data_IF_247700709999
#
_entry.id   IF_247700709999
#
_cell.length_a   1.000
_cell.length_b   1.000
_cell.length_c   1.000
_cell.angle_alpha   90.00
_cell.angle_beta   90.00
_cell.angle_gamma   90.00
#
_symmetry.space_group_name_H-M   'P 1'
#
loop_
_entity.id
_entity.type
_entity.pdbx_description
1 polymer ?
#
# COMPACT_ATOMS: atom_id res chain seq x y z
N UNK A 1 -22.04 -49.87 -2.62
CA UNK A 1 -21.53 -48.68 -1.33
C UNK A 1 -20.86 -47.74 -1.60
N UNK A 2 -21.37 -46.35 -1.72
CA UNK A 2 -20.96 -45.28 -2.05
C UNK A 2 -19.48 -45.43 -1.02
N UNK A 3 -18.47 -44.46 -1.09
CA UNK A 3 -17.57 -44.12 0.23
C UNK A 3 -17.67 -42.54 0.37
N UNK A 4 -18.28 -42.46 1.95
CA UNK A 4 -18.42 -41.11 2.63
C UNK A 4 -18.01 -39.75 2.10
N UNK A 5 -18.68 -39.11 1.74
CA UNK A 5 -18.13 -37.34 1.46
C UNK A 5 -17.45 -36.75 2.92
N UNK A 6 -16.47 -36.41 3.03
CA UNK A 6 -15.91 -35.78 4.20
C UNK A 6 -15.99 -34.47 3.59
N UNK A 7 -16.33 -33.51 4.67
CA UNK A 7 -16.76 -32.44 4.38
C UNK A 7 -15.83 -31.51 3.75
N UNK A 8 -15.82 -30.34 2.51
CA UNK A 8 -14.93 -29.75 1.75
C UNK A 8 -14.52 -28.93 2.42
N UNK A 9 -13.24 -28.93 3.19
CA UNK A 9 -12.03 -28.42 3.46
C UNK A 9 -12.19 -27.16 2.58
N UNK A 10 -12.40 -25.72 2.94
CA UNK A 10 -12.06 -24.51 2.35
C UNK A 10 -10.57 -24.50 1.93
N UNK A 11 -10.63 -24.60 0.49
CA UNK A 11 -9.52 -24.71 0.18
C UNK A 11 -9.28 -23.29 -0.67
N UNK A 12 -8.10 -22.28 -0.08
CA UNK A 12 -7.75 -21.25 -0.22
C UNK A 12 -7.40 -20.85 -1.62
N UNK A 13 -7.57 -19.59 -2.57
CA UNK A 13 -7.91 -19.11 -4.07
C UNK A 13 -6.10 -19.81 -4.03
N UNK A 14 -6.07 -20.73 -5.28
CA UNK A 14 -4.69 -21.22 -5.49
C UNK A 14 -3.98 -20.20 -6.49
N UNK A 15 -4.50 -19.53 -7.46
CA UNK A 15 -3.86 -18.72 -8.27
C UNK A 15 -3.76 -16.80 -7.59
N UNK A 16 -3.78 -16.40 -6.32
CA UNK A 16 -3.66 -15.27 -6.03
C UNK A 16 -2.41 -15.65 -4.61
N UNK A 17 -1.41 -15.07 -4.56
CA UNK A 17 -0.26 -15.34 -3.88
C UNK A 17 0.45 -14.31 -3.32
N UNK A 18 0.06 -13.97 -2.12
CA UNK A 18 0.63 -12.85 -1.41
C UNK A 18 2.42 -12.69 -1.61
N UNK A 19 3.02 -11.62 -1.84
CA UNK A 19 4.44 -11.39 -1.97
C UNK A 19 4.99 -11.08 -1.12
N UNK A 20 4.47 -9.90 -0.83
CA UNK A 20 5.10 -9.03 0.57
C UNK A 20 4.06 -9.38 1.98
N UNK A 21 4.38 -9.39 3.00
CA UNK A 21 3.60 -9.50 4.33
C UNK A 21 4.16 -8.77 5.73
N UNK A 22 4.96 -7.75 5.42
CA UNK A 22 5.59 -7.46 6.35
C UNK A 22 4.66 -5.83 6.86
N UNK A 23 4.39 -5.58 8.26
CA UNK A 23 3.98 -4.76 8.64
C UNK A 23 4.27 -2.74 7.97
N UNK A 24 3.97 -2.88 6.88
CA UNK A 24 4.06 -1.78 5.87
C UNK A 24 3.15 -1.54 4.86
N UNK A 25 3.32 -0.16 4.28
CA UNK A 25 2.12 -0.02 2.87
C UNK A 25 3.20 0.01 1.44
N UNK A 26 2.63 -1.35 0.69
CA UNK A 26 3.63 -1.80 -0.21
C UNK A 26 2.53 -1.67 -1.42
N UNK A 27 2.92 0.03 -2.35
CA UNK A 27 2.03 -0.14 -3.41
C UNK A 27 2.81 -0.21 -4.46
N UNK A 28 2.45 0.17 -5.77
CA UNK A 28 2.56 0.51 -7.22
C UNK A 28 3.80 -0.54 -7.37
N UNK A 29 3.25 -2.30 -7.29
CA UNK A 29 4.50 -2.81 -8.05
C UNK A 29 4.71 -2.79 -9.22
N UNK A 30 6.39 -3.09 -9.35
CA UNK A 30 7.06 -2.86 -10.62
C UNK A 30 8.27 -4.11 -11.01
N UNK A 31 7.13 -5.27 -11.89
CA UNK A 31 8.26 -6.91 -11.91
C UNK A 31 9.46 -6.37 -12.81
N UNK A 32 10.57 -6.43 -12.68
CA UNK A 32 11.99 -6.62 -13.25
C UNK A 32 12.14 -7.64 -14.70
N UNK A 33 12.53 -6.62 -15.47
CA UNK A 33 12.76 -7.31 -16.99
C UNK A 33 13.27 -8.84 -17.08
N UNK A 34 13.90 -9.15 -15.82
CA UNK A 34 14.43 -10.82 -16.02
C UNK A 34 13.39 -11.79 -14.92
N UNK A 35 12.24 -11.07 -14.70
CA UNK A 35 11.23 -11.68 -13.84
C UNK A 35 11.55 -12.12 -12.33
N UNK A 36 12.50 -11.43 -11.90
CA UNK A 36 13.14 -12.15 -10.63
C UNK A 36 13.01 -10.92 -9.51
N UNK A 37 12.70 -9.55 -9.63
CA UNK A 37 12.29 -8.63 -8.24
C UNK A 37 11.45 -8.13 -8.90
N UNK A 38 10.74 -7.96 -7.66
CA UNK A 38 9.54 -6.88 -7.93
C UNK A 38 9.92 -5.97 -7.01
N UNK A 39 9.87 -4.34 -7.88
CA UNK A 39 10.30 -2.79 -7.29
C UNK A 39 8.65 -2.23 -6.47
N UNK A 40 8.90 -1.72 -5.26
CA UNK A 40 7.72 -1.25 -4.96
C UNK A 40 8.15 -0.09 -3.98
N UNK A 41 6.66 0.78 -3.58
CA UNK A 41 7.28 1.78 -2.98
C UNK A 41 6.57 1.46 -1.45
N UNK A 42 6.84 1.37 -0.69
CA UNK A 42 7.16 0.91 1.25
C UNK A 42 6.88 2.15 1.91
N UNK A 43 5.82 2.43 2.56
CA UNK A 43 5.87 3.41 4.01
C UNK A 43 6.11 2.34 4.63
N UNK A 44 7.48 2.09 5.09
CA UNK A 44 7.77 2.07 6.41
C UNK A 44 7.48 2.90 7.57
N UNK A 45 7.21 3.12 8.58
CA UNK A 45 7.45 3.87 9.42
C UNK A 45 8.28 3.99 10.27
N UNK A 46 9.16 4.60 9.73
CA UNK A 46 10.54 4.50 10.21
C UNK A 46 10.78 5.19 11.52
N UNK A 47 11.74 3.85 12.66
CA UNK A 47 11.28 3.85 13.98
C UNK A 47 10.03 4.38 14.75
N UNK A 48 9.23 3.64 14.64
CA UNK A 48 8.46 3.53 16.01
C UNK A 48 9.03 3.95 17.42
N UNK A 49 10.58 3.67 17.71
CA UNK A 49 11.41 3.48 18.52
C UNK A 49 11.88 4.64 19.04
N UNK A 50 12.71 6.11 18.26
CA UNK A 50 13.12 6.98 19.07
C UNK A 50 12.65 8.79 18.10
N UNK A 51 11.85 8.97 18.11
CA UNK A 51 11.66 10.17 17.59
C UNK A 51 10.48 10.83 18.75
N UNK A 52 11.43 11.81 19.34
CA UNK A 52 10.05 12.56 20.36
C UNK A 52 8.79 13.08 19.50
N UNK A 53 7.74 13.39 20.33
CA UNK A 53 6.33 13.04 20.46
C UNK A 53 5.86 14.18 19.55
N UNK A 54 6.43 15.32 18.65
CA UNK A 54 5.65 15.78 18.22
C UNK A 54 5.50 15.67 16.93
N UNK A 55 6.25 14.71 16.22
CA UNK A 55 6.25 14.76 14.74
C UNK A 55 5.97 12.96 14.44
N UNK A 56 4.93 12.79 14.88
CA UNK A 56 3.95 10.86 14.84
C UNK A 56 3.83 10.90 13.43
N UNK A 57 4.94 11.90 12.05
CA UNK A 57 4.50 11.14 11.18
C UNK A 57 5.70 11.29 10.44
N UNK A 58 6.86 10.45 11.46
CA UNK A 58 8.65 10.25 10.91
C UNK A 58 8.18 8.64 10.41
N UNK A 59 7.46 8.58 9.18
CA UNK A 59 7.91 7.66 7.95
C UNK A 59 7.85 8.37 6.45
N UNK A 60 8.76 8.08 5.43
CA UNK A 60 8.74 8.44 4.31
C UNK A 60 8.33 7.23 3.68
N UNK A 61 7.92 7.35 2.27
CA UNK A 61 8.00 6.02 1.25
C UNK A 61 9.57 6.08 0.75
N UNK A 62 9.99 4.79 0.96
CA UNK A 62 10.88 4.48 -0.06
C UNK A 62 10.89 3.28 -0.95
N UNK A 63 11.78 3.37 -1.75
CA UNK A 63 11.59 2.27 -2.75
C UNK A 63 12.44 0.94 -2.47
N UNK A 64 11.73 -0.43 -2.04
CA UNK A 64 12.33 -1.39 -1.89
C UNK A 64 12.12 -2.38 -2.76
N UNK A 65 12.72 -3.69 -2.97
CA UNK A 65 12.50 -4.78 -4.06
C UNK A 65 12.73 -5.88 -3.43
N UNK A 66 11.44 -6.86 -3.69
CA UNK A 66 11.58 -8.50 -3.24
C UNK A 66 11.58 -9.38 -4.05
N UNK A 67 11.76 -10.65 -4.07
CA UNK A 67 12.41 -11.57 -5.07
C UNK A 67 10.63 -11.85 -5.76
N UNK A 68 10.32 -11.93 -6.60
CA UNK A 68 9.22 -12.21 -7.66
C UNK A 68 8.32 -13.29 -7.30
N UNK A 69 9.05 -14.23 -6.58
CA UNK A 69 8.41 -15.57 -5.65
C UNK A 69 8.08 -15.36 -4.28
N UNK A 70 8.39 -14.17 -3.76
CA UNK A 70 8.13 -14.10 -2.29
C UNK A 70 8.83 -14.74 -1.36
N UNK A 71 9.02 -14.32 -0.24
CA UNK A 71 9.88 -15.10 1.25
C UNK A 71 11.26 -14.58 0.92
N UNK A 72 12.05 -13.79 0.33
CA UNK A 72 13.55 -13.86 -0.25
C UNK A 72 14.15 -12.88 0.78
N UNK A 73 13.33 -12.15 1.39
CA UNK A 73 13.28 -10.94 2.07
C UNK A 73 13.44 -9.67 1.46
N UNK A 74 13.43 -8.50 2.11
CA UNK A 74 13.14 -6.89 1.65
C UNK A 74 14.40 -6.46 1.39
N UNK A 75 14.58 -5.37 0.45
CA UNK A 75 15.98 -4.81 -0.18
C UNK A 75 15.13 -3.26 0.02
N UNK A 76 15.62 -2.80 0.83
CA UNK A 76 15.54 -1.17 0.74
C UNK A 76 16.21 -0.25 -0.11
N UNK A 77 15.94 -0.23 -1.55
CA UNK A 77 16.72 0.82 -2.61
C UNK A 77 17.26 2.36 -2.40
N UNK A 78 16.00 2.78 -1.60
CA UNK A 78 16.16 4.43 -1.56
C UNK A 78 16.16 4.88 0.16
N UNK A 79 16.79 5.81 0.57
CA UNK A 79 16.72 6.01 2.22
C UNK A 79 16.52 7.58 2.13
N UNK A 80 16.38 8.38 1.34
CA UNK A 80 15.92 9.65 1.78
C UNK A 80 15.07 10.38 2.12
N UNK A 81 15.37 10.95 3.88
CA UNK A 81 13.85 11.70 4.16
C UNK A 81 12.61 11.96 3.54
N UNK A 82 12.87 12.58 2.08
CA UNK A 82 11.80 13.06 1.22
C UNK A 82 11.14 11.33 0.55
N UNK A 83 9.82 12.05 0.31
CA UNK A 83 9.42 10.08 -0.24
C UNK A 83 9.84 10.05 -1.93
N UNK A 84 9.66 8.99 -1.89
CA UNK A 84 10.29 8.20 -3.21
C UNK A 84 9.27 7.29 -3.62
N UNK A 85 8.10 7.30 -4.59
CA UNK A 85 7.18 6.72 -5.27
C UNK A 85 7.44 5.99 -6.74
N UNK A 86 6.05 5.23 -7.08
CA UNK A 86 6.33 4.90 -8.28
C UNK A 86 7.97 4.44 -9.20
N UNK A 87 8.13 3.01 -8.56
CA UNK A 87 9.32 2.97 -9.77
C UNK A 87 8.58 1.64 -10.75
N UNK A 88 9.90 2.16 -11.47
CA UNK A 88 9.83 1.18 -12.78
C UNK A 88 11.15 1.26 -12.69
N UNK A 89 11.28 -0.33 -13.56
CA UNK A 89 12.70 -1.20 -14.21
C UNK A 89 13.71 0.05 -15.21
N UNK A 90 14.50 -0.17 -15.31
CA UNK A 90 15.19 0.12 -16.68
C UNK A 90 15.41 -0.93 -17.39
N UNK A 91 15.30 -1.03 -18.98
CA UNK A 91 15.54 -2.30 -19.43
C UNK A 91 16.81 -3.31 -19.17
N UNK A 92 17.74 -2.69 -18.92
CA UNK A 92 19.06 -3.41 -18.34
C UNK A 92 18.57 -4.14 -17.37
N UNK A 93 18.10 -3.59 -16.63
CA UNK A 93 17.36 -4.26 -15.04
C UNK A 93 18.74 -4.44 -13.71
N UNK A 94 19.18 -2.78 -14.19
CA UNK A 94 20.22 -2.80 -12.95
C UNK A 94 20.18 -1.47 -12.56
N UNK A 95 19.13 -1.07 -12.64
CA UNK A 95 18.71 0.42 -11.87
C UNK A 95 16.83 0.76 -12.19
N UNK A 96 16.95 1.26 -11.13
CA UNK A 96 14.99 1.73 -11.00
C UNK A 96 14.88 3.76 -11.15
N UNK A 97 14.02 3.29 -12.30
CA UNK A 97 13.31 5.09 -12.38
C UNK A 97 12.14 5.25 -11.30
N UNK A 98 12.34 6.33 -10.74
CA UNK A 98 11.09 6.76 -9.26
C UNK A 98 10.89 8.51 -9.53
N UNK A 99 9.84 8.63 -8.52
CA UNK A 99 9.78 10.16 -8.16
C UNK A 99 9.98 10.15 -6.85
N UNK A 100 10.98 11.16 -6.64
CA UNK A 100 11.42 11.47 -5.11
C UNK A 100 10.84 13.56 -5.31
N UNK A 101 10.85 13.63 -4.05
CA UNK A 101 10.45 14.90 -3.63
C UNK A 101 11.60 15.43 -3.02
N UNK A 102 12.93 15.38 -2.78
CA UNK A 102 14.14 15.72 -2.09
C UNK A 102 14.33 17.20 -2.76
N UNK A 103 13.58 17.47 -3.67
CA UNK A 103 14.55 19.19 -4.21
C UNK A 103 12.77 19.65 -4.22
N UNK A 104 12.15 19.26 -3.17
CA UNK A 104 10.96 20.42 -2.27
C UNK A 104 10.06 19.92 -3.62
N UNK A 105 9.98 19.60 -4.68
CA UNK A 105 8.97 18.84 -5.69
C UNK A 105 8.97 17.69 -6.24
N UNK A 106 8.02 17.05 -6.76
CA UNK A 106 8.51 15.78 -7.09
C UNK A 106 8.73 15.80 -8.38
N UNK A 107 10.09 14.84 -8.62
CA UNK A 107 10.91 14.96 -9.92
C UNK A 107 11.17 13.72 -10.17
N UNK A 108 11.52 12.55 -11.52
CA UNK A 108 12.31 11.88 -11.86
C UNK A 108 13.25 11.77 -11.44
N UNK A 109 14.21 10.24 -10.73
CA UNK A 109 15.88 10.01 -10.43
C UNK A 109 15.90 8.81 -10.89
N UNK A 110 16.93 8.31 -11.10
CA UNK A 110 17.55 6.89 -10.90
C UNK A 110 18.27 6.14 -9.91
N UNK A 111 18.27 5.28 -10.02
CA UNK A 111 19.02 4.42 -8.60
C UNK A 111 19.76 3.55 -9.29
N UNK A 112 20.55 2.45 -8.97
CA UNK A 112 20.99 1.28 -8.98
C UNK A 112 20.54 0.41 -7.79
N UNK A 113 19.92 -0.62 -8.07
CA UNK A 113 19.51 -0.97 -6.70
C UNK A 113 20.43 -2.15 -5.92
N UNK A 114 22.19 -2.37 -6.40
CA UNK A 114 23.14 -2.53 -6.21
C UNK A 114 23.80 -1.65 -5.06
N UNK A 115 23.07 -0.64 -4.83
CA UNK A 115 23.98 0.45 -4.60
C UNK A 115 25.44 1.07 -5.08
N UNK A 116 25.76 0.69 -5.96
CA UNK A 116 26.57 1.54 -7.23
C UNK A 116 26.10 2.27 -7.70
N UNK A 117 26.61 3.36 -7.50
CA UNK A 117 26.44 4.59 -7.87
C UNK A 117 25.44 5.79 -7.37
N UNK A 118 25.17 6.60 -7.41
CA UNK A 118 24.72 7.95 -6.35
C UNK A 118 23.08 8.00 -7.13
N UNK A 119 22.44 8.14 -6.68
CA UNK A 119 21.32 9.03 -6.94
C UNK A 119 21.10 9.75 -8.34
N UNK A 120 20.65 9.59 -9.21
CA UNK A 120 20.94 10.17 -10.57
C UNK A 120 19.55 11.17 -10.57
N UNK A 121 19.56 12.50 -11.12
CA UNK A 121 18.04 12.77 -11.62
C UNK A 121 17.96 13.43 -12.87
N UNK A 122 16.70 12.78 -13.14
CA UNK A 122 16.61 12.85 -15.04
C UNK A 122 15.62 14.41 -15.07
N UNK A 123 14.95 14.70 -14.58
CA UNK A 123 13.98 15.75 -14.97
C UNK A 123 14.49 17.23 -14.26
N UNK A 124 14.25 18.45 -14.69
CA UNK A 124 14.76 19.50 -14.12
C UNK A 124 13.98 20.89 -15.53
N UNK A 125 12.85 20.57 -15.79
CA UNK A 125 11.89 21.23 -16.26
C UNK A 125 11.17 22.15 -15.48
N UNK A 126 11.44 22.25 -14.12
CA UNK A 126 10.28 23.02 -13.52
C UNK A 126 9.14 22.65 -13.29
N UNK A 127 8.71 21.51 -13.57
CA UNK A 127 7.29 21.03 -13.15
C UNK A 127 7.61 19.49 -12.32
N UNK A 128 6.80 19.71 -11.93
CA UNK A 128 6.13 18.01 -10.79
C UNK A 128 6.15 16.84 -12.02
N UNK A 129 7.33 16.08 -11.94
CA UNK A 129 7.15 14.92 -12.71
C UNK A 129 6.87 13.70 -11.74
N UNK A 130 5.99 12.79 -11.86
CA UNK A 130 5.90 12.16 -11.43
C UNK A 130 5.49 10.39 -12.73
N UNK A 131 6.13 8.94 -11.71
CA UNK A 131 5.87 7.94 -12.31
C UNK A 131 6.36 7.57 -13.55
N UNK A 132 5.94 7.05 -14.37
CA UNK A 132 6.18 7.16 -15.88
C UNK A 132 7.21 5.23 -15.89
N UNK A 133 7.51 5.03 -17.10
CA UNK A 133 8.04 4.18 -17.79
C UNK A 133 9.54 4.58 -18.96
N UNK A 134 10.35 3.42 -18.97
CA UNK A 134 11.16 3.45 -19.47
C UNK A 134 11.94 2.48 -20.22
N UNK A 135 11.84 2.73 -21.36
CA UNK A 135 12.57 1.97 -22.68
C UNK A 135 13.89 1.90 -22.93
N UNK A 136 14.45 1.69 -23.97
CA UNK A 136 15.64 1.79 -24.74
C UNK A 136 16.28 2.60 -25.25
N UNK A 137 15.09 3.84 -25.65
CA UNK A 137 15.33 4.82 -26.55
C UNK A 137 14.60 5.88 -25.22
N UNK A 138 13.62 5.68 -25.30
CA UNK A 138 12.83 7.09 -24.66
C UNK A 138 12.23 7.01 -22.95
N UNK A 139 12.23 7.72 -22.00
CA UNK A 139 10.86 7.56 -21.20
C UNK A 139 10.27 8.60 -21.15
N UNK A 140 8.64 8.08 -20.41
CA UNK A 140 7.17 8.87 -20.76
C UNK A 140 7.18 8.71 -19.03
N UNK A 141 6.61 10.15 -19.21
CA UNK A 141 6.04 10.13 -17.74
C UNK A 141 5.06 11.22 -17.33
N UNK A 142 4.15 11.42 -16.29
CA UNK A 142 3.34 12.70 -16.33
C UNK A 142 3.69 13.65 -15.87
N UNK A 143 3.58 14.73 -16.03
CA UNK A 143 3.97 16.15 -15.27
C UNK A 143 2.91 17.04 -15.69
N UNK A 144 2.75 17.78 -14.52
CA UNK A 144 2.00 19.34 -14.51
C UNK A 144 2.98 20.43 -14.21
N UNK A 145 2.24 21.89 -14.74
CA UNK A 145 3.03 23.13 -14.05
C UNK A 145 1.91 22.74 -12.89
N UNK A 146 1.58 22.48 -11.95
CA UNK A 146 1.07 22.63 -10.79
C UNK A 146 2.18 22.08 -9.74
N UNK A 147 2.78 22.85 -8.89
CA UNK A 147 3.80 22.65 -8.03
C UNK A 147 3.26 22.48 -6.96
N UNK A 148 3.16 21.41 -6.11
CA UNK A 148 2.16 21.27 -5.14
C UNK A 148 3.16 19.81 -4.48
N UNK A 149 3.62 19.81 -2.74
CA UNK A 149 4.20 18.70 -2.10
C UNK A 149 3.58 17.97 -1.54
N UNK A 150 2.14 17.64 -1.85
CA UNK A 150 1.56 16.86 -1.11
C UNK A 150 0.37 15.50 -2.10
N UNK A 151 0.93 16.00 -3.18
CA UNK A 151 0.66 14.92 -4.46
C UNK A 151 1.82 13.82 -4.44
N UNK A 152 1.41 13.18 -2.95
CA UNK A 152 1.65 11.85 -3.11
C UNK A 152 1.15 10.75 -3.75
N UNK A 153 1.38 9.80 -4.99
CA UNK A 153 0.86 8.61 -5.53
C UNK A 153 -0.72 8.87 -5.57
N UNK A 154 -1.74 9.46 -6.59
CA UNK A 154 -2.97 9.66 -6.31
C UNK A 154 -3.31 7.98 -5.69
N UNK A 155 -2.96 7.17 -5.77
CA UNK A 155 -3.67 5.64 -5.36
C UNK A 155 -2.67 5.82 -4.05
N UNK A 156 -1.74 6.19 -3.47
CA UNK A 156 -1.04 5.69 -1.93
C UNK A 156 -2.17 6.64 -1.23
N UNK A 157 -2.22 8.23 -1.97
CA UNK A 157 -3.43 8.82 -1.28
C UNK A 157 -4.63 8.28 -0.72
N UNK A 158 -5.31 7.61 -1.77
CA UNK A 158 -6.50 6.14 -1.30
C UNK A 158 -5.87 5.19 -0.48
N UNK A 159 -4.42 5.25 0.05
CA UNK A 159 -4.30 4.45 1.20
C UNK A 159 -3.88 5.04 2.47
N UNK A 160 -3.83 6.33 2.79
CA UNK A 160 -3.53 6.86 3.72
C UNK A 160 -4.36 6.29 4.93
N UNK A 161 -3.69 5.57 5.90
CA UNK A 161 -4.89 5.62 7.76
C UNK A 161 -5.39 6.89 7.80
N UNK A 162 -4.83 7.66 8.14
CA UNK A 162 -4.44 9.25 8.80
C UNK A 162 -5.44 10.40 8.20
N UNK A 163 -5.80 10.70 6.81
CA UNK A 163 -7.07 11.24 6.13
C UNK A 163 -7.40 11.56 6.63
N UNK A 164 -8.14 11.94 7.92
CA UNK A 164 -9.64 11.87 8.61
C UNK A 164 -10.21 12.82 7.28
N UNK A 165 -11.36 12.40 6.54
CA UNK A 165 -12.21 13.00 5.81
C UNK A 165 -12.16 14.76 6.47
N UNK A 166 -11.80 15.47 6.12
CA UNK A 166 -12.81 16.85 6.33
C UNK A 166 -14.20 16.58 6.30
N UNK A 167 -14.76 16.78 8.08
CA UNK A 167 -15.64 16.87 7.48
C UNK A 167 -16.70 16.07 7.20
N UNK A 168 -18.04 15.76 7.80
CA UNK A 168 -18.86 14.59 6.61
C UNK A 168 -20.06 15.75 5.69
N UNK A 169 -19.65 15.07 4.73
CA UNK A 169 -19.89 15.55 3.61
C UNK A 169 -18.86 16.29 2.54
N UNK A 170 -17.98 16.09 2.79
CA UNK A 170 -16.60 16.38 1.53
C UNK A 170 -16.73 14.79 0.94
N UNK A 171 -16.42 14.73 -0.05
CA UNK A 171 -15.65 13.63 -0.56
C UNK A 171 -14.57 12.91 -0.22
N UNK A 172 -14.22 12.38 0.66
CA UNK A 172 -12.87 12.07 0.94
C UNK A 172 -11.67 11.62 0.37
N UNK A 173 -11.99 11.66 -1.30
CA UNK A 173 -11.29 11.66 -2.52
C UNK A 173 -10.97 13.30 -3.37
N UNK A 174 -10.43 14.16 -2.75
CA UNK A 174 -11.29 15.74 -3.78
C UNK A 174 -10.08 15.32 -5.01
N UNK A 175 -9.08 14.15 -5.12
CA UNK A 175 -8.50 14.58 -6.00
C UNK A 175 -9.07 13.30 -7.56
N UNK A 176 -10.14 12.72 -7.28
CA UNK A 176 -10.28 11.68 -8.24
C UNK A 176 -11.59 12.39 -8.77
N UNK A 177 -12.14 13.97 -8.32
CA UNK A 177 -13.16 14.60 -9.10
C UNK A 177 -12.43 15.12 -10.69
N UNK A 178 -13.29 15.14 -11.86
CA UNK A 178 -12.80 15.82 -12.95
C UNK A 178 -12.84 17.39 -12.87
N UNK A 179 -13.17 17.87 -12.00
CA UNK A 179 -13.60 18.95 -11.62
C UNK A 179 -11.88 19.84 -10.66
N UNK A 180 -11.24 18.78 -10.08
CA UNK A 180 -10.02 19.01 -9.64
C UNK A 180 -9.19 18.61 -10.42
N UNK A 181 -9.06 17.79 -11.30
CA UNK A 181 -7.84 17.75 -13.06
C UNK A 181 -8.20 18.31 -13.51
N UNK A 182 -9.17 19.47 -14.13
CA UNK A 182 -9.08 21.01 -14.65
C UNK A 182 -8.43 22.06 -13.78
N UNK A 183 -8.02 21.45 -12.74
CA UNK A 183 -6.63 23.04 -11.59
C UNK A 183 -5.14 21.96 -11.75
N UNK A 184 -5.02 20.62 -12.01
CA UNK A 184 -3.81 20.00 -12.39
C UNK A 184 -3.37 19.58 -13.69
N UNK A 185 -4.31 19.79 -14.49
CA UNK A 185 -3.95 19.30 -15.75
C UNK A 185 -2.72 18.55 -16.32
N UNK A 186 -3.10 17.31 -15.50
CA UNK A 186 -1.70 16.18 -15.97
C UNK A 186 -1.49 15.67 -17.64
N UNK A 187 -0.34 15.72 -17.95
CA UNK A 187 -0.11 15.93 -19.18
C UNK A 187 0.60 14.31 -19.58
N UNK A 188 1.24 13.69 -20.45
CA UNK A 188 2.13 12.64 -20.48
C UNK A 188 3.01 13.65 -21.30
N UNK A 189 4.32 13.38 -20.86
CA UNK A 189 5.70 13.47 -21.52
C UNK A 189 6.34 12.67 -22.01
N UNK A 190 7.24 12.99 -23.37
CA UNK A 190 8.21 11.51 -23.61
C UNK A 190 9.79 12.31 -23.43
N UNK A 191 10.45 11.62 -23.14
CA UNK A 191 12.00 12.67 -23.11
C UNK A 191 13.02 11.37 -23.70
N UNK A 192 14.33 11.67 -23.77
CA UNK A 192 15.53 10.78 -24.08
C UNK A 192 15.54 10.31 -22.88
N UNK A 193 16.19 9.06 -22.17
CA UNK A 193 16.30 8.23 -21.42
C UNK A 193 17.16 8.89 -20.39
N UNK A 194 17.95 10.67 -20.71
CA UNK A 194 18.52 11.38 -19.87
C UNK A 194 17.66 12.55 -19.26
N UNK A 195 16.74 12.40 -19.75
CA UNK A 195 16.00 13.72 -19.44
C UNK A 195 15.99 15.38 -20.42
N UNK A 196 16.58 14.87 -21.81
CA UNK A 196 16.61 15.32 -22.96
C UNK A 196 15.34 15.45 -23.95
N UNK A 197 15.36 16.43 -24.82
CA UNK A 197 14.55 16.41 -26.06
C UNK A 197 12.96 16.55 -25.03
N UNK A 198 12.33 16.93 -24.29
CA UNK A 198 11.00 16.93 -23.69
C UNK A 198 9.79 16.87 -24.51
N UNK A 199 8.95 16.18 -24.99
CA UNK A 199 7.71 16.22 -26.02
C UNK A 199 6.46 16.32 -25.22
N UNK A 200 5.46 17.23 -25.06
CA UNK A 200 4.52 17.15 -24.94
C UNK A 200 3.47 16.14 -25.84
N UNK A 201 2.75 15.15 -25.09
CA UNK A 201 1.77 14.15 -25.71
C UNK A 201 0.50 14.52 -25.28
N UNK A 202 0.09 15.26 -24.61
CA UNK A 202 -0.99 16.08 -24.72
C UNK A 202 -1.93 15.13 -23.15
N UNK A 203 -2.93 15.15 -23.01
CA UNK A 203 -3.85 15.13 -21.72
C UNK A 203 -3.43 13.52 -21.21
N UNK A 204 -3.45 13.46 -19.81
CA UNK A 204 -3.59 11.92 -19.47
C UNK A 204 -2.43 11.76 -18.31
N UNK A 205 -2.03 10.60 -17.76
CA UNK A 205 -1.38 9.69 -16.34
C UNK A 205 -1.59 8.13 -16.43
N UNK A 206 -0.47 8.16 -16.35
CA UNK A 206 0.35 7.12 -14.94
C UNK A 206 0.99 6.13 -17.08
N UNK A 207 1.27 6.98 -17.60
CA UNK A 207 2.04 6.10 -18.85
C UNK A 207 2.89 5.06 -18.78
N UNK A 208 2.60 3.84 -19.63
CA UNK A 208 3.53 3.00 -20.09
C UNK A 208 3.90 2.13 -21.58
N UNK A 209 4.88 1.90 -21.48
CA UNK A 209 5.61 1.80 -22.91
C UNK A 209 5.08 0.13 -22.98
N UNK A 210 4.60 0.33 -24.73
CA UNK A 210 4.26 -1.61 -25.12
C UNK A 210 6.23 -1.93 -25.21
N UNK A 211 5.92 -3.61 -25.05
CA UNK A 211 7.46 -4.34 -24.95
C UNK A 211 8.07 -3.45 -25.96
N UNK A 212 7.50 -3.62 -27.18
CA UNK A 212 8.35 -2.63 -28.37
C UNK A 212 8.52 -1.33 -28.29
N UNK A 213 8.22 -0.41 -27.51
CA UNK A 213 8.72 0.82 -27.00
C UNK A 213 7.80 1.21 -27.91
N UNK A 214 6.50 0.82 -29.02
CA UNK A 214 6.41 1.68 -30.05
C UNK A 214 4.97 2.74 -29.45
N UNK A 215 4.18 2.16 -28.59
CA UNK A 215 3.42 2.20 -27.82
C UNK A 215 3.32 2.84 -26.87
N UNK A 216 2.24 4.02 -26.42
CA UNK A 216 1.91 4.31 -24.87
C UNK A 216 1.02 4.25 -23.97
N UNK A 217 0.13 2.97 -23.55
CA UNK A 217 -1.01 2.95 -23.13
C UNK A 217 -0.69 3.83 -21.63
N UNK A 218 -2.17 4.73 -21.53
CA UNK A 218 -2.03 6.00 -20.06
C UNK A 218 -3.78 6.32 -19.94
N UNK A 219 -3.79 6.87 -18.30
CA UNK A 219 -5.16 7.00 -18.33
C UNK A 219 -5.39 8.23 -18.60
N UNK A 220 -7.01 8.38 -18.78
CA UNK A 220 -7.03 9.99 -19.78
C UNK A 220 -9.07 10.51 -19.22
N UNK A 221 -9.03 11.34 -18.81
CA UNK A 221 -10.41 11.97 -18.83
C UNK A 221 -11.04 12.43 -19.86
N UNK A 222 -10.63 12.59 -20.59
CA UNK A 222 -11.21 13.15 -22.51
C UNK A 222 -12.91 13.02 -22.33
N UNK A 223 -13.60 11.97 -22.01
CA UNK A 223 -14.27 11.31 -22.09
C UNK A 223 -15.46 11.37 -21.50
N UNK A 224 -15.06 12.39 -19.76
CA UNK A 224 -15.47 12.82 -18.67
C UNK A 224 -15.57 12.03 -17.78
N UNK A 225 -14.72 10.42 -16.97
CA UNK A 225 -14.54 9.81 -16.65
C UNK A 225 -13.10 9.62 -17.42
N UNK A 226 -12.15 8.49 -15.79
CA UNK A 226 -11.13 7.97 -16.44
C UNK A 226 -11.13 6.93 -17.03
N UNK A 227 -10.62 6.47 -18.17
CA UNK A 227 -10.91 5.50 -19.32
C UNK A 227 -9.19 4.90 -19.81
N UNK A 228 -9.17 3.91 -20.46
CA UNK A 228 -7.86 3.56 -20.73
C UNK A 228 -7.83 4.02 -22.38
N UNK A 229 -6.89 4.47 -22.36
CA UNK A 229 -6.22 5.17 -23.85
C UNK A 229 -4.66 4.66 -24.09
N UNK A 230 -4.84 4.68 -25.74
CA UNK A 230 -3.46 4.10 -26.58
C UNK A 230 -2.91 4.97 -27.01
N UNK A 231 -1.66 5.66 -27.51
CA UNK A 231 -1.42 6.22 -28.85
C UNK A 231 0.06 5.81 -29.22
N UNK A 232 0.65 5.92 -29.85
CA UNK A 232 2.27 5.68 -30.56
C UNK A 232 3.01 6.61 -30.14
N UNK A 233 4.54 6.38 -30.28
CA UNK A 233 5.71 6.96 -28.85
C UNK A 233 5.70 8.31 -29.48
N UNK A 234 4.76 8.89 -30.56
CA UNK A 234 4.94 10.18 -31.02
C UNK A 234 3.78 11.21 -30.57
N UNK A 235 3.08 10.28 -30.28
CA UNK A 235 1.51 10.83 -29.67
C UNK A 235 0.33 11.04 -30.62
N UNK A 236 0.75 9.97 -31.43
CA UNK A 236 -0.30 9.84 -32.50
C UNK A 236 -1.59 9.43 -32.83
N UNK A 237 -2.43 8.36 -33.50
CA UNK A 237 -3.15 7.28 -32.94
C UNK A 237 -3.93 7.38 -31.45
N UNK A 238 -4.65 8.46 -30.74
CA UNK A 238 -4.50 8.57 -29.91
C UNK A 238 -5.91 7.79 -29.82
N UNK A 239 -6.38 6.64 -28.97
CA UNK A 239 -7.49 5.83 -29.45
C UNK A 239 -7.98 5.24 -27.89
N UNK A 240 -9.16 5.75 -27.50
CA UNK A 240 -9.54 4.80 -26.46
C UNK A 240 -10.19 3.69 -26.27
N UNK A 241 -9.10 2.22 -25.28
CA UNK A 241 -9.78 1.21 -25.50
C UNK A 241 -10.81 0.75 -24.04
N UNK A 242 -10.68 1.54 -23.51
CA UNK A 242 -12.24 1.00 -22.40
C UNK A 242 -12.96 2.30 -22.43
N UNK A 243 -14.47 2.14 -22.04
CA UNK A 243 -15.28 2.87 -21.81
C UNK A 243 -16.23 2.64 -20.92
N UNK A 244 -16.12 2.50 -19.51
CA UNK A 244 -16.71 1.94 -18.41
C UNK A 244 -17.39 3.29 -18.00
N UNK A 245 -18.79 3.49 -17.08
CA UNK A 245 -19.44 4.45 -16.28
C UNK A 245 -18.54 4.56 -14.71
N UNK A 246 -17.88 3.70 -14.52
CA UNK A 246 -16.78 4.06 -13.52
C UNK A 246 -15.04 4.30 -13.96
N UNK A 247 -14.17 4.59 -12.72
CA UNK A 247 -13.01 4.31 -13.04
C UNK A 247 -12.41 3.21 -13.68
N UNK A 248 -11.18 3.81 -14.58
CA UNK A 248 -10.20 2.72 -15.23
C UNK A 248 -8.99 3.40 -15.41
N UNK A 249 -8.32 2.88 -14.67
CA UNK A 249 -6.67 3.75 -14.35
C UNK A 249 -5.60 2.86 -14.42
N UNK A 250 -4.43 3.03 -14.03
CA UNK A 250 -2.95 2.42 -13.64
C UNK A 250 -2.58 1.14 -14.83
N UNK A 251 -2.38 1.92 -16.02
CA UNK A 251 -2.16 0.62 -17.00
C UNK A 251 -1.09 -0.17 -17.06
N UNK A 252 -1.19 -1.01 -17.10
CA UNK A 252 0.38 -1.47 -17.49
C UNK A 252 0.06 -2.76 -18.92
N UNK A 253 0.90 -2.72 -20.08
CA UNK A 253 0.88 -4.03 -20.83
C UNK A 253 1.16 -5.38 -20.65
N UNK A 254 0.72 -6.16 -20.91
CA UNK A 254 1.11 -7.30 -21.10
C UNK A 254 3.14 -7.61 -21.89
N UNK A 255 3.66 -8.86 -21.43
CA UNK A 255 4.60 -9.16 -21.95
C UNK A 255 5.18 -9.30 -23.51
N UNK A 256 3.95 -9.79 -24.33
CA UNK A 256 3.64 -9.94 -25.49
C UNK A 256 3.19 -8.89 -26.56
N UNK A 257 2.94 -7.51 -25.72
CA UNK A 257 1.88 -6.39 -26.19
C UNK A 257 0.89 -6.60 -26.75
N UNK A 258 -0.11 -7.68 -26.56
CA UNK A 258 -1.54 -8.07 -26.89
C UNK A 258 -2.44 -7.72 -26.15
N UNK A 259 -2.13 -7.16 -24.53
CA UNK A 259 -3.44 -7.12 -23.68
C UNK A 259 -2.61 -6.11 -23.14
N UNK A 260 -3.92 -4.87 -21.93
CA UNK A 260 -3.39 -4.36 -20.90
C UNK A 260 -4.20 -4.82 -19.60
N UNK A 261 -3.00 -4.51 -18.89
CA UNK A 261 -3.90 -4.76 -17.47
C UNK A 261 -4.28 -3.14 -17.09
N UNK A 262 -5.26 -3.32 -16.11
CA UNK A 262 -5.95 -1.87 -15.58
C UNK A 262 -6.81 -2.25 -14.33
N UNK A 263 -6.57 -1.25 -12.96
CA UNK A 263 -7.64 -1.17 -12.18
C UNK A 263 -8.95 -0.32 -12.75
N UNK A 264 -10.19 -0.87 -11.81
CA UNK A 264 -11.27 -0.96 -12.01
C UNK A 264 -12.46 -0.66 -11.27
N UNK A 265 -13.07 0.47 -10.91
CA UNK A 265 -13.65 0.95 -9.72
C UNK A 265 -14.89 0.37 -10.18
N UNK A 266 -16.14 0.21 -9.12
CA UNK A 266 -17.45 -0.10 -9.31
C UNK A 266 -18.59 1.68 -10.05
N UNK A 267 -19.57 1.39 -11.02
CA UNK A 267 -19.84 2.38 -11.09
C UNK A 267 -20.18 3.80 -10.23
N UNK A 268 -19.59 5.39 -11.09
CA UNK A 268 -19.71 6.08 -10.04
C UNK A 268 -21.55 6.56 -9.21
N UNK A 269 -22.21 6.17 -9.84
CA UNK A 269 -23.79 6.31 -9.50
C UNK A 269 -24.13 5.26 -7.87
N UNK A 270 -23.30 4.20 -8.17
CA UNK A 270 -23.51 3.60 -6.80
C UNK A 270 -22.87 4.22 -6.00
N UNK A 271 -21.53 5.26 -5.70
CA UNK A 271 -20.93 6.12 -5.03
C UNK A 271 -22.06 7.54 -4.23
N UNK A 272 -22.93 7.38 -4.81
CA UNK A 272 -23.73 8.66 -4.57
C UNK A 272 -24.91 7.74 -3.19
N UNK A 273 -25.18 6.84 -3.30
CA UNK A 273 -26.09 6.30 -2.53
C UNK A 273 -25.69 6.15 -0.83
N UNK A 274 -24.74 6.83 -0.68
CA UNK A 274 -24.07 6.69 0.91
C UNK A 274 -23.90 5.40 1.59
N UNK A 275 -23.95 4.65 1.04
CA UNK A 275 -23.63 2.88 1.26
C UNK A 275 -22.05 3.13 1.25
N UNK A 276 -21.35 3.08 2.79
CA UNK A 276 -20.16 2.87 2.93
C UNK A 276 -19.22 1.64 2.54
N UNK A 277 -19.90 1.31 1.26
CA UNK A 277 -19.22 0.08 0.88
C UNK A 277 -18.99 -0.05 -0.31
N UNK A 278 -19.21 0.87 -1.04
CA UNK A 278 -18.95 0.74 -2.33
C UNK A 278 -17.47 1.71 -3.39
N UNK A 279 -16.40 1.35 -2.24
CA UNK A 279 -15.05 1.23 -3.39
C UNK A 279 -14.03 0.42 -3.58
N UNK A 280 -14.69 -0.84 -4.10
CA UNK A 280 -13.85 -1.78 -4.42
C UNK A 280 -13.36 -1.68 -5.74
N UNK A 281 -12.30 -2.02 -6.22
CA UNK A 281 -11.19 -1.97 -7.40
C UNK A 281 -11.09 -3.52 -7.66
N UNK A 282 -10.79 -3.83 -8.91
CA UNK A 282 -10.71 -4.99 -9.11
C UNK A 282 -9.37 -4.94 -10.55
N UNK A 283 -8.20 -5.71 -10.72
CA UNK A 283 -7.96 -6.25 -11.94
C UNK A 283 -8.54 -6.30 -13.16
N UNK A 284 -8.59 -5.76 -14.36
CA UNK A 284 -8.87 -6.03 -15.29
C UNK A 284 -7.92 -6.22 -16.19
N UNK A 285 -8.12 -7.04 -17.44
CA UNK A 285 -7.57 -6.99 -18.96
C UNK A 285 -8.26 -6.90 -20.18
N UNK A 286 -7.73 -5.88 -21.37
CA UNK A 286 -8.18 -5.62 -22.21
C UNK A 286 -6.96 -5.80 -23.15
N UNK A 287 -7.58 -6.93 -24.52
CA UNK A 287 -6.84 -7.06 -25.82
C UNK A 287 -7.18 -6.36 -26.63
N UNK A 288 -5.78 -5.59 -26.91
CA UNK A 288 -5.71 -3.87 -27.40
C UNK A 288 -6.16 -4.65 -29.25
N UNK A 289 -6.30 -5.67 -29.58
CA UNK A 289 -6.55 -5.93 -31.07
C UNK A 289 -8.34 -6.36 -31.27
N UNK A 290 -8.54 -7.06 -30.12
CA UNK A 290 -9.98 -7.80 -30.20
C UNK A 290 -10.77 -6.86 -29.30
N UNK A 291 -10.67 -5.80 -28.40
CA UNK A 291 -11.28 -5.20 -27.66
C UNK A 291 -12.09 -6.26 -26.64
N UNK A 292 -11.60 -7.92 -26.50
CA UNK A 292 -11.88 -8.41 -25.30
C UNK A 292 -11.77 -8.34 -24.13
N UNK A 293 -12.19 -8.22 -23.44
CA UNK A 293 -12.21 -7.91 -21.85
C UNK A 293 -12.51 -8.84 -20.69
N UNK A 294 -11.85 -8.79 -19.86
CA UNK A 294 -11.66 -10.08 -18.86
C UNK A 294 -11.48 -9.63 -17.67
N UNK A 295 -12.13 -10.06 -16.62
CA UNK A 295 -12.00 -9.26 -15.20
C UNK A 295 -11.22 -10.58 -14.29
N UNK A 296 -10.23 -10.06 -13.91
CA UNK A 296 -9.18 -10.88 -13.32
C UNK A 296 -9.13 -11.17 -11.51
N UNK A 297 -9.77 -10.19 -10.83
CA UNK A 297 -9.90 -10.13 -9.25
C UNK A 297 -11.40 -10.34 -9.17
N UNK A 298 -12.37 -10.58 -8.75
CA UNK A 298 -13.30 -9.99 -8.08
C UNK A 298 -13.98 -9.84 -6.35
N UNK A 299 -13.13 -9.11 -6.24
CA UNK A 299 -13.46 -8.29 -4.64
C UNK A 299 -14.72 -7.73 -4.88
N UNK A 300 -15.22 -7.33 -3.20
CA UNK A 300 -16.29 -6.41 -3.27
C UNK A 300 -15.99 -5.79 -2.00
N UNK A 301 -14.72 -6.09 -1.53
CA UNK A 301 -14.40 -5.42 -0.08
C UNK A 301 -13.05 -5.01 -0.10
N UNK A 302 -12.38 -5.25 -1.21
CA UNK A 302 -10.78 -5.19 -1.61
C UNK A 302 -10.30 -4.48 -2.28
N UNK A 303 -9.29 -3.44 -2.59
CA UNK A 303 -8.99 -2.81 -3.54
C UNK A 303 -7.31 -3.83 -4.37
N UNK A 304 -7.74 -3.96 -5.62
CA UNK A 304 -6.78 -4.76 -6.23
C UNK A 304 -6.25 -3.51 -7.09
N UNK A 305 -5.65 -2.97 -6.61
CA UNK A 305 -5.32 -1.47 -7.79
C UNK A 305 -3.01 -1.92 -8.29
N UNK A 306 -3.06 -1.09 -9.16
CA UNK A 306 -1.74 -0.52 -10.18
C UNK A 306 -1.22 -1.66 -10.27
N UNK A 307 -1.64 -2.86 -11.18
CA UNK A 307 -0.93 -3.98 -12.14
C UNK A 307 0.12 -3.50 -12.54
N UNK A 308 1.56 -4.37 -12.82
CA UNK A 308 2.27 -4.56 -13.29
C UNK A 308 2.67 -6.27 -14.08
N UNK A 309 2.42 -6.17 -14.83
CA UNK A 309 2.28 -7.71 -16.00
C UNK A 309 4.17 -8.13 -16.36
N UNK A 310 4.40 -9.01 -15.99
CA UNK A 310 5.53 -9.42 -16.46
C UNK A 310 5.32 -11.26 -16.65
N UNK A 311 6.91 -11.41 -17.43
CA UNK A 311 7.62 -12.71 -17.28
C UNK A 311 8.59 -13.39 -15.92
N UNK A 312 7.59 -14.29 -15.35
CA UNK A 312 8.64 -14.84 -13.67
C UNK A 312 9.48 -16.26 -14.38
N UNK A 313 10.23 -16.37 -14.07
CA UNK A 313 11.15 -17.76 -14.81
C UNK A 313 10.86 -18.93 -13.09
N UNK A 314 10.11 -19.57 -13.89
CA UNK A 314 9.89 -20.83 -12.57
C UNK A 314 10.74 -21.83 -13.47
N UNK A 315 12.03 -21.98 -12.93
CA UNK A 315 13.02 -23.58 -12.84
C UNK A 315 13.10 -24.01 -14.65
N UNK A 316 12.15 -23.77 -14.90
CA UNK A 316 12.15 -24.73 -16.70
C UNK A 316 11.55 -23.92 -17.57
N UNK A 317 10.59 -23.12 -17.46
CA UNK A 317 9.94 -22.11 -18.02
C UNK A 317 9.33 -20.62 -17.85
N UNK A 318 9.52 -19.50 -18.48
CA UNK A 318 8.70 -18.36 -18.37
C UNK A 318 7.30 -18.66 -17.96
N UNK A 319 6.71 -17.77 -17.07
CA UNK A 319 5.14 -17.84 -16.93
C UNK A 319 5.07 -16.14 -16.70
N UNK A 320 3.72 -16.39 -16.93
CA UNK A 320 3.37 -14.71 -16.88
C UNK A 320 2.35 -14.67 -15.58
N UNK A 321 2.62 -13.22 -15.28
CA UNK A 321 2.47 -12.99 -13.81
C UNK A 321 1.54 -11.64 -13.71
N UNK A 322 0.37 -10.92 -12.94
CA UNK A 322 0.27 -9.84 -12.74
C UNK A 322 0.40 -9.28 -11.43
N UNK A 323 1.31 -8.52 -11.09
CA UNK A 323 1.59 -7.92 -9.86
C UNK A 323 0.52 -7.03 -9.39
N UNK A 324 0.43 -7.12 -8.29
CA UNK A 324 -1.00 -5.99 -8.31
C UNK A 324 -0.43 -5.75 -6.43
N UNK A 325 -1.11 -4.31 -6.23
CA UNK A 325 -1.41 -4.24 -4.67
C UNK A 325 -2.68 -4.60 -3.96
N UNK A 326 -2.78 -5.27 -2.65
CA UNK A 326 -4.21 -5.67 -2.65
C UNK A 326 -4.10 -5.38 -0.72
N UNK A 327 -5.34 -4.77 -0.30
CA UNK A 327 -5.65 -4.70 0.97
C UNK A 327 -6.17 -5.67 2.05
N UNK A 328 -6.76 -7.09 0.69
CA UNK A 328 -7.10 -8.43 1.05
C UNK A 328 -6.79 -9.14 2.22
N UNK A 329 -5.15 -8.75 2.41
CA UNK A 329 -5.17 -8.88 4.00
C UNK A 329 -4.84 -8.54 4.97
N UNK A 330 -5.30 -7.03 4.74
CA UNK A 330 -4.83 -6.26 5.74
C UNK A 330 -6.30 -5.12 6.03
N UNK A 331 -6.87 -6.06 7.03
CA UNK A 331 -8.51 -5.40 6.97
C UNK A 331 -8.86 -4.56 8.13
N UNK A 332 -7.89 -3.73 8.78
CA UNK A 332 -7.41 -2.60 9.43
C UNK A 332 -7.22 -1.53 9.11
N UNK A 333 -7.18 -0.84 8.06
CA UNK A 333 -6.90 -0.07 7.01
C UNK A 333 -4.99 0.16 7.51
N UNK A 334 -4.12 -0.83 7.62
CA UNK A 334 -2.97 -0.85 8.27
C UNK A 334 -2.42 -0.88 6.83
N UNK A 335 -2.42 -1.02 6.13
CA UNK A 335 -2.10 -0.95 4.60
C UNK A 335 -1.82 -1.90 3.04
N UNK A 336 -1.43 -1.94 2.12
CA UNK A 336 -1.42 -2.68 1.28
C UNK A 336 -0.10 -3.67 1.10
N UNK A 337 -0.68 -4.64 0.86
CA UNK A 337 1.14 -5.74 0.25
C UNK A 337 0.66 -6.22 -1.10
N UNK A 338 2.13 -6.51 -1.55
CA UNK A 338 1.92 -6.92 -2.87
C UNK A 338 1.23 -7.96 -3.15
N UNK A 339 0.59 -8.93 -4.15
CA UNK A 339 0.39 -10.13 -4.94
C UNK A 339 0.94 -10.19 -6.64
N UNK A 340 0.84 -11.33 -6.87
CA UNK A 340 0.52 -11.85 -7.96
C UNK A 340 -0.63 -12.96 -8.18
N UNK A 341 -1.03 -13.22 -9.39
CA UNK A 341 -1.92 -13.71 -10.36
C UNK A 341 -1.39 -14.20 -11.11
N UNK A 342 -1.95 -15.69 -11.80
CA UNK A 342 -1.46 -15.88 -13.14
C UNK A 342 -2.67 -15.56 -14.04
N UNK A 343 -2.24 -15.00 -14.97
CA UNK A 343 -4.01 -14.34 -15.92
C UNK A 343 -4.07 -15.52 -16.56
N UNK A 344 -3.72 -16.45 -16.89
CA UNK A 344 -4.39 -17.34 -17.91
C UNK A 344 -5.40 -18.86 -16.95
N UNK A 345 -5.22 -18.28 -15.24
CA UNK A 345 -5.61 -19.37 -14.93
C UNK A 345 -7.21 -18.35 -14.35
N UNK A 346 -8.38 -19.09 -14.48
CA UNK A 346 -9.68 -18.56 -14.63
C UNK A 346 -9.83 -18.58 -12.48
N UNK A 347 -10.15 -17.24 -12.20
CA UNK A 347 -10.33 -17.08 -10.95
C UNK A 347 -12.14 -17.45 -11.13
N UNK A 348 -12.51 -18.52 -10.29
CA UNK A 348 -13.69 -19.11 -10.26
C UNK A 348 -14.30 -17.46 -9.16
N UNK A 349 -15.61 -17.45 -9.94
CA UNK A 349 -16.42 -16.27 -9.39
C UNK A 349 -17.38 -16.13 -8.08
N UNK A 350 -17.01 -17.34 -7.48
CA UNK A 350 -17.27 -17.83 -6.17
C UNK A 350 -16.62 -17.62 -4.95
N UNK A 351 -15.29 -17.94 -5.47
CA UNK A 351 -14.14 -17.72 -3.85
C UNK A 351 -13.99 -16.43 -3.45
N UNK A 352 -14.90 -15.97 -2.87
CA UNK A 352 -15.33 -14.49 -2.52
C UNK A 352 -15.44 -15.18 -0.62
N UNK A 353 -14.26 -15.25 0.14
CA UNK A 353 -15.04 -15.40 1.17
C UNK A 353 -15.62 -14.40 1.58
N UNK A 354 -16.80 -14.59 2.10
CA UNK A 354 -17.94 -13.44 2.52
C UNK A 354 -16.67 -12.41 3.92
N UNK A 355 -17.14 -11.28 3.72
CA UNK A 355 -16.12 -10.91 5.21
C UNK A 355 -16.71 -11.56 6.51
N UNK A 356 -15.51 -11.82 6.80
CA UNK A 356 -15.54 -13.13 7.60
C UNK A 356 -16.62 -13.26 8.71
N UNK A 357 -17.89 -13.52 8.65
CA UNK A 357 -19.15 -13.45 9.79
C UNK A 357 -18.50 -14.18 10.64
N UNK A 358 -18.13 -13.03 11.74
CA UNK A 358 -17.81 -13.91 13.61
C UNK A 358 -15.99 -13.84 13.35
N UNK A 359 -15.27 -12.86 12.36
CA UNK A 359 -13.96 -12.79 12.48
C UNK A 359 -14.12 -11.40 12.82
N UNK A 360 -14.56 -10.29 13.72
CA UNK A 360 -14.04 -8.82 13.77
C UNK A 360 -12.99 -9.45 14.95
N UNK A 361 -11.76 -8.69 14.22
CA UNK A 361 -11.70 -8.44 15.29
C UNK A 361 -11.74 -7.19 16.64
N UNK A 362 -12.15 -7.70 17.76
CA UNK A 362 -12.92 -6.63 18.17
C UNK A 362 -12.15 -5.65 18.20
N UNK A 363 -12.58 -4.10 17.36
CA UNK A 363 -12.33 -3.05 17.80
C UNK A 363 -12.25 -2.89 18.92
N UNK A 364 -11.59 -1.65 19.91
CA UNK A 364 -11.66 -1.41 21.17
C UNK A 364 -12.97 -1.10 21.65
N UNK A 365 -13.87 -1.82 22.12
CA UNK A 365 -14.95 -1.73 22.90
C UNK A 365 -14.40 -1.55 24.40
N UNK A 366 -15.71 -1.01 25.34
CA UNK A 366 -15.27 -1.53 26.73
C UNK A 366 -15.49 -2.70 27.49
N UNK A 367 -15.56 -3.85 26.56
CA UNK A 367 -15.31 -5.12 27.03
C UNK A 367 -14.16 -5.84 25.95
N UNK A 368 -13.19 -4.85 25.29
CA UNK A 368 -11.81 -5.52 24.69
C UNK A 368 -11.23 -4.33 24.38
N UNK A 369 -10.45 -3.49 25.41
CA UNK A 369 -9.58 -2.48 25.25
C UNK A 369 -8.03 -2.78 24.60
N UNK A 370 -7.48 -1.49 23.59
CA UNK A 370 -6.06 -1.82 23.35
C UNK A 370 -5.24 -1.82 24.99
N UNK A 371 -4.73 -2.77 24.96
CA UNK A 371 -3.74 -2.99 26.09
C UNK A 371 -2.10 -2.68 25.77
N UNK A 372 -1.41 -2.08 26.55
CA UNK A 372 0.13 -2.29 26.33
C UNK A 372 0.66 -2.45 28.14
N UNK A 373 1.33 -3.46 27.97
CA UNK A 373 2.40 -3.44 29.00
C UNK A 373 3.96 -2.65 29.32
N UNK A 374 3.61 -1.65 30.35
CA UNK A 374 4.95 -1.18 30.45
C UNK A 374 5.88 -1.61 31.26
N UNK A 375 7.72 -1.79 31.14
CA UNK A 375 8.46 -2.60 32.03
C UNK A 375 8.70 -1.40 33.18
N UNK A 376 8.85 -0.94 34.16
CA UNK A 376 9.03 -0.08 35.57
C UNK A 376 10.63 0.15 35.64
N UNK A 377 11.31 0.07 34.61
CA UNK A 377 12.83 -0.23 35.14
C UNK A 377 13.56 1.73 34.99
N UNK A 378 14.22 1.98 35.75
CA UNK A 378 15.02 2.81 35.15
C UNK A 378 16.32 3.24 33.68
N UNK A 379 15.70 3.68 32.84
CA UNK A 379 16.62 4.59 31.64
C UNK A 379 18.03 4.12 30.97
N UNK A 380 18.43 2.90 31.71
CA UNK A 380 19.51 2.49 30.55
C UNK A 380 19.38 0.96 30.32
N UNK A 381 18.35 -0.03 30.39
CA UNK A 381 18.41 -0.71 29.58
C UNK A 381 17.73 -0.78 28.08
N UNK A 382 17.97 -0.99 27.12
CA UNK A 382 18.14 -1.05 25.73
C UNK A 382 17.02 -2.16 25.55
N UNK A 383 17.12 -3.15 26.29
CA UNK A 383 16.15 -4.42 26.30
C UNK A 383 15.17 -4.40 26.78
N UNK A 384 13.45 -4.78 26.15
CA UNK A 384 12.78 -5.09 26.96
C UNK A 384 12.52 -5.90 28.05
N UNK A 385 12.60 -5.84 29.36
CA UNK A 385 12.47 -7.56 30.45
C UNK A 385 12.01 -8.32 29.89
N UNK A 386 12.30 -9.50 30.13
CA UNK A 386 11.73 -11.26 29.74
C UNK A 386 10.61 -10.79 30.60
N UNK A 387 9.83 -9.65 31.63
CA UNK A 387 8.85 -10.14 32.29
C UNK A 387 7.76 -9.54 31.61
N UNK A 388 7.80 -8.35 31.15
CA UNK A 388 6.88 -7.57 30.24
C UNK A 388 6.36 -8.57 28.98
N UNK A 389 7.63 -8.97 28.28
CA UNK A 389 7.12 -10.00 27.08
C UNK A 389 6.20 -11.16 27.74
N UNK A 390 6.54 -11.58 28.94
CA UNK A 390 5.54 -12.97 29.06
C UNK A 390 4.17 -12.12 29.85
N UNK A 391 4.06 -11.12 29.79
CA UNK A 391 2.98 -10.66 30.21
C UNK A 391 1.99 -10.82 29.40
N UNK A 392 2.89 -9.93 28.37
CA UNK A 392 1.78 -9.40 26.79
C UNK A 392 2.27 -10.32 26.31
N UNK A 393 2.77 -11.68 26.17
CA UNK A 393 1.94 -12.74 25.45
C UNK A 393 1.10 -13.80 26.33
N UNK A 394 0.86 -13.41 27.33
CA UNK A 394 0.01 -14.15 27.99
C UNK A 394 -1.22 -13.81 28.10
N UNK A 395 -1.29 -12.57 28.08
CA UNK A 395 -2.60 -11.44 28.03
C UNK A 395 -2.69 -11.69 26.78
N UNK A 396 -2.28 -11.42 25.47
CA UNK A 396 -2.32 -12.69 23.76
C UNK A 396 -3.13 -13.47 24.07
N UNK A 397 -2.79 -14.28 24.79
CA UNK A 397 -3.20 -15.79 24.71
C UNK A 397 -4.65 -16.09 25.77
N UNK A 398 -4.78 -15.11 26.25
CA UNK A 398 -6.45 -14.86 26.92
C UNK A 398 -7.62 -14.13 26.08
N UNK A 399 -6.49 -13.87 24.88
CA UNK A 399 -7.76 -12.95 23.41
C UNK A 399 -7.41 -11.20 23.89
N UNK A 400 -6.53 -10.57 24.64
CA UNK A 400 -6.45 -9.29 25.06
C UNK A 400 -5.50 -9.04 23.39
N UNK A 401 -6.08 -7.40 22.90
CA UNK A 401 -5.44 -6.87 21.99
C UNK A 401 -4.40 -6.01 22.92
N UNK A 402 -3.10 -6.84 22.78
CA UNK A 402 -1.94 -6.32 23.13
C UNK A 402 -0.61 -5.95 22.18
N UNK A 403 -0.72 -4.46 22.51
CA UNK A 403 0.50 -4.16 21.87
C UNK A 403 2.34 -4.54 22.30
N UNK A 404 2.84 -4.60 21.60
CA UNK A 404 4.37 -4.59 21.97
C UNK A 404 5.08 -3.63 23.37
N UNK A 405 5.57 -4.50 24.24
CA UNK A 405 6.07 -3.87 25.93
C UNK A 405 6.75 -3.12 25.32
N UNK A 406 7.41 -2.21 26.09
CA UNK A 406 7.95 -1.26 26.10
C UNK A 406 8.55 -0.99 27.60
N UNK A 407 9.87 -0.05 28.23
CA UNK A 407 9.90 0.50 29.27
C UNK A 407 9.06 1.68 29.41
N UNK A 408 9.13 1.92 30.37
CA UNK A 408 8.22 3.22 30.65
C UNK A 408 9.44 4.14 31.36
N UNK A 409 9.62 5.75 30.87
CA UNK A 409 10.57 6.55 31.04
C UNK A 409 10.12 7.59 32.24
N UNK A 410 8.53 7.39 32.61
CA UNK A 410 8.19 8.27 33.39
C UNK A 410 7.60 7.85 34.72
N UNK A 411 7.53 6.28 35.18
CA UNK A 411 7.05 5.75 36.23
C UNK A 411 7.31 4.74 36.44
N UNK A 412 8.48 4.79 37.62
CA UNK A 412 8.54 3.49 38.26
C UNK A 412 7.88 2.89 39.11
N UNK A 413 7.03 2.49 39.35
CA UNK A 413 6.21 2.25 40.65
C UNK A 413 6.78 0.74 41.71
N UNK A 414 6.67 0.74 42.86
CA UNK A 414 7.06 -0.51 42.97
C UNK A 414 5.76 -1.18 43.12
N UNK A 415 5.16 -1.75 42.57
CA UNK A 415 4.02 -2.09 42.21
C UNK A 415 3.10 -2.85 40.95
N UNK A 416 2.18 -2.72 40.89
CA UNK A 416 1.01 -2.77 39.17
C UNK A 416 0.42 -1.83 39.36
N UNK A 417 0.92 -0.78 38.08
CA UNK A 417 -0.45 -0.21 38.01
C UNK A 417 -1.18 -0.13 37.12
N UNK A 418 -2.41 -0.12 36.77
CA UNK A 418 -3.23 -0.74 35.94
C UNK A 418 -3.90 0.90 35.21
N UNK A 419 -3.91 1.60 34.33
CA UNK A 419 -4.13 2.79 33.81
C UNK A 419 -5.19 2.44 32.86
N UNK A 420 -6.57 3.31 32.59
CA UNK A 420 -7.79 3.04 32.02
C UNK A 420 -8.28 4.61 31.37
N UNK A 421 -8.60 4.79 30.48
CA UNK A 421 -9.41 5.63 29.99
C UNK A 421 -10.52 6.01 30.51
N UNK A 422 -11.51 7.22 30.72
CA UNK A 422 -12.79 7.10 30.84
C UNK A 422 -13.74 6.49 30.23
N UNK A 423 -14.41 5.36 31.18
CA UNK A 423 -15.45 4.47 30.23
C UNK A 423 -14.82 3.15 30.19
N UNK A 424 -13.54 2.46 30.58
CA UNK A 424 -12.35 1.52 30.63
C UNK A 424 -12.14 0.98 31.75
N UNK A 425 -13.06 1.23 32.62
CA UNK A 425 -12.80 0.66 34.05
C UNK A 425 -12.60 -0.75 34.76
N UNK A 426 -13.79 -1.28 33.74
CA UNK A 426 -14.36 -2.46 34.10
C UNK A 426 -13.59 -3.61 33.65
N UNK A 427 -13.32 -3.03 32.19
CA UNK A 427 -12.20 -4.02 31.77
C UNK A 427 -10.68 -4.06 32.04
N UNK A 428 -10.68 -2.88 32.34
CA UNK A 428 -9.16 -2.88 33.30
C UNK A 428 -9.09 -3.47 35.11
N UNK A 429 -10.22 -3.42 35.75
CA UNK A 429 -10.52 -4.21 36.36
C UNK A 429 -10.48 -5.97 36.14
N UNK A 430 -10.92 -6.42 35.33
CA UNK A 430 -10.78 -7.58 34.43
C UNK A 430 -9.84 -8.26 34.11
N UNK A 431 -9.08 -7.48 33.48
CA UNK A 431 -7.49 -7.49 32.90
C UNK A 431 -6.60 -7.54 34.24
N UNK A 432 -6.83 -6.64 34.82
CA UNK A 432 -5.89 -6.20 36.57
C UNK A 432 -5.75 -8.14 37.01
N UNK A 433 -7.50 -8.52 37.09
CA UNK A 433 -7.17 -10.24 37.84
C UNK A 433 -6.59 -11.03 36.92
N UNK A 434 -6.54 -10.90 35.69
CA UNK A 434 -5.90 -11.90 34.46
C UNK A 434 -4.03 -11.88 34.51
N UNK A 435 -3.57 -10.41 35.22
CA UNK A 435 -2.02 -10.86 35.42
C UNK A 435 -1.91 -11.54 36.33
N UNK A 436 -0.56 -12.17 35.87
CA UNK A 436 -0.24 -13.45 37.02
C UNK A 436 0.55 -13.15 37.71
N UNK A 437 0.54 -13.48 38.93
CA UNK A 437 1.22 -14.08 39.83
C UNK A 437 2.55 -13.15 40.28
N UNK A 438 2.22 -11.95 40.36
CA UNK A 438 3.36 -11.23 41.04
C UNK A 438 3.31 -11.11 42.84
N UNK A 439 4.07 -11.91 43.32
CA UNK A 439 3.92 -12.24 44.91
C UNK A 439 3.58 -11.16 45.84
N UNK A 440 2.36 -10.57 46.47
CA UNK A 440 1.91 -9.80 47.44
C UNK A 440 1.74 -8.09 46.51
N UNK A 441 1.46 -8.21 45.31
CA UNK A 441 1.47 -6.78 44.77
C UNK A 441 -0.17 -6.99 44.28
N UNK A 442 -1.52 -6.74 45.07
CA UNK A 442 -2.63 -6.41 44.25
C UNK A 442 -2.58 -4.79 43.10
N UNK A 443 -2.41 -5.10 41.51
CA UNK A 443 -2.75 -3.82 41.03
C UNK A 443 -3.12 -3.12 41.43
N UNK A 444 -3.31 -1.60 41.49
CA UNK A 444 -3.70 -0.63 41.44
C UNK A 444 -4.21 -0.07 40.06
N UNK A 445 -5.84 0.09 40.12
CA UNK A 445 -6.41 0.82 38.93
C UNK A 445 -6.10 2.49 39.36
N UNK A 446 -5.90 2.99 38.55
CA UNK A 446 -6.09 4.65 38.16
C UNK A 446 -6.30 5.52 36.67
N UNK A 447 -7.44 6.24 37.04
CA UNK A 447 -7.88 7.10 35.72
C UNK A 447 -6.90 7.44 35.12
N UNK A 448 -6.82 6.85 33.91
CA UNK A 448 -5.30 8.14 33.01
C UNK A 448 -5.40 9.72 32.99
N UNK A 449 -5.68 10.20 33.73
CA UNK A 449 -5.01 12.01 33.49
C UNK A 449 -5.79 12.78 32.36
N UNK A 450 -6.07 14.09 31.81
CA UNK A 450 -6.40 13.85 31.10
C UNK A 450 -5.29 15.14 30.28
N UNK A 451 -3.70 14.71 30.65
CA UNK A 451 -2.69 15.19 30.11
C UNK A 451 -1.96 14.31 29.64
N UNK A 452 -2.06 12.91 29.94
CA UNK A 452 -1.66 11.62 29.35
C UNK A 452 -1.20 11.49 28.19
N UNK A 453 0.28 11.15 27.87
CA UNK A 453 0.53 11.05 26.57
C UNK A 453 0.76 9.73 25.72
N UNK A 454 -0.59 8.98 26.40
CA UNK A 454 -0.47 7.60 25.93
C UNK A 454 -2.06 7.30 25.80
N UNK A 455 -2.55 8.59 24.44
CA UNK A 455 -4.01 8.77 24.07
C UNK A 455 -4.30 7.46 22.57
N UNK A 456 -3.70 6.69 22.75
CA UNK A 456 -4.38 5.54 21.47
C UNK A 456 -4.18 4.24 22.23
N UNK A 457 -3.68 3.95 23.54
CA UNK A 457 -4.52 2.87 24.53
C UNK A 457 -5.80 3.21 25.28
N UNK A 458 -6.39 2.65 25.79
CA UNK A 458 -7.88 2.14 26.44
C UNK A 458 -6.85 1.45 27.88
N UNK A 459 -6.36 1.04 28.12
CA UNK A 459 -5.69 0.38 29.24
C UNK A 459 -4.32 0.38 28.95
N UNK A 460 -3.25 0.64 29.86
CA UNK A 460 -1.81 0.46 29.97
C UNK A 460 -1.60 0.17 31.80
N UNK A 461 -0.79 -1.39 31.57
CA UNK A 461 -0.71 -1.99 32.67
C UNK A 461 1.03 -1.67 32.65
N UNK A 462 1.48 -0.75 33.69
CA UNK A 462 2.72 -0.92 34.53
C UNK A 462 3.24 -1.77 35.67
N UNK A 463 4.08 -2.52 34.72
CA UNK A 463 4.80 -3.93 35.88
C UNK A 463 5.97 -2.40 36.44
N UNK A 464 5.68 -2.74 37.95
CA UNK A 464 6.50 -2.10 38.80
C UNK A 464 8.28 -2.62 38.91
N UNK A 465 9.11 -2.21 39.34
CA UNK A 465 10.21 -2.95 39.70
C UNK A 465 10.52 -3.92 40.24
#
# INVERSE_FOLDING_TARGET
>A
GRPQQGAPGVQGNANIVRITNRPSHDCTPAISPCGKMVAFESWEPSNYYNVPTRNRLAGNFDIYIVSSQGGGGYQRVTNNPADDYYPAWFPEGDRILFTSERMGYPRLWAKHFNGMNGVQSLSWDGKSNFGGDIGEKHMVFTATDYIYSDITSLFCNMSRPHLKPKQAGQNPYPNMNPAWISRWHPRIYRADRNGARLTDLGLGMDPKLSPDGKWIVFSSVETGNWDIWIMDINGNFRTQITSYPGNEMTPCWSPDGKWVAYSKSAPQAIAGAGLIDDEYWNIWVTNVQTGETVQKTFSRWFRDLSPSWGYVYEGDFYRDYIFFHSDRDNWEYTGFDIYRLDPDMGIEKYDIPDKPAGKAIKYPTKENPVVRVLNGTRKTDDEVPKWAARVTEKLRGLGYNCLDPMNTYVEVPNYIKVYYRAGYKDSAAKLAAEIPDIPNIDPVLKQMPSNFRWNEEDVIVVLGK
#
